data_IF_436145857026
#
_entry.id   IF_436145857026
#
_cell.length_a   1.000
_cell.length_b   1.000
_cell.length_c   1.000
_cell.angle_alpha   90.00
_cell.angle_beta   90.00
_cell.angle_gamma   90.00
#
_symmetry.space_group_name_H-M   'P 1'
#
loop_
_entity.id
_entity.type
_entity.pdbx_description
1 polymer ?
#
# COMPACT_ATOMS: atom_id res chain seq x y z
N UNK A 1 9.93 7.57 -15.24
CA UNK A 1 9.79 6.37 -15.23
C UNK A 1 8.73 6.32 -14.35
N UNK A 2 7.59 6.78 -14.35
CA UNK A 2 6.24 7.33 -13.21
C UNK A 2 6.31 6.15 -11.96
N UNK A 3 6.53 4.74 -11.90
CA UNK A 3 6.15 3.90 -11.77
C UNK A 3 7.49 3.72 -10.39
N UNK A 4 8.65 4.02 -10.62
CA UNK A 4 9.80 4.84 -9.74
C UNK A 4 9.82 5.61 -8.35
N UNK A 5 8.74 6.53 -9.11
CA UNK A 5 8.27 7.65 -8.22
C UNK A 5 7.58 6.88 -7.06
N UNK A 6 6.65 6.82 -6.81
CA UNK A 6 5.34 6.54 -5.65
C UNK A 6 6.26 5.41 -4.78
N UNK A 7 6.52 4.20 -5.22
CA UNK A 7 7.40 2.88 -4.39
C UNK A 7 8.58 3.32 -4.01
N UNK A 8 9.85 4.21 -4.75
CA UNK A 8 11.15 4.63 -4.46
C UNK A 8 10.45 5.44 -3.12
N UNK A 9 9.99 6.44 -3.10
CA UNK A 9 9.29 7.96 -2.45
C UNK A 9 9.38 6.82 -0.83
N UNK A 10 8.41 6.04 -1.57
CA UNK A 10 7.75 5.47 0.01
C UNK A 10 9.02 4.07 0.40
N UNK A 11 10.00 4.11 -0.37
CA UNK A 11 11.34 2.86 0.41
C UNK A 11 12.10 3.94 0.99
N UNK A 12 12.56 5.45 0.49
CA UNK A 12 12.89 6.05 1.30
C UNK A 12 12.97 5.85 3.01
N UNK A 13 11.62 5.64 3.12
CA UNK A 13 11.31 5.69 4.87
C UNK A 13 10.82 4.41 5.44
N UNK A 14 10.22 3.72 4.30
CA UNK A 14 9.52 2.16 4.98
C UNK A 14 10.67 0.69 4.03
N UNK A 15 11.34 1.06 3.54
CA UNK A 15 12.10 -0.07 2.53
C UNK A 15 12.92 -1.08 3.89
N UNK A 16 12.32 -2.28 3.59
CA UNK A 16 12.70 -3.86 4.70
C UNK A 16 14.07 -4.35 3.84
N UNK A 17 14.80 -5.11 4.08
CA UNK A 17 15.45 -6.13 3.49
C UNK A 17 14.70 -7.45 2.73
N UNK A 18 13.88 -8.23 4.01
CA UNK A 18 12.00 -9.25 3.89
C UNK A 18 11.40 -8.92 4.42
N UNK A 19 10.29 -9.11 3.99
CA UNK A 19 9.37 -9.73 4.70
C UNK A 19 9.19 -10.94 5.69
N UNK A 20 8.76 -11.35 6.54
CA UNK A 20 8.50 -12.22 7.71
C UNK A 20 8.10 -13.23 6.60
N UNK A 21 8.45 -14.33 7.28
CA UNK A 21 7.69 -15.62 6.77
C UNK A 21 6.25 -16.30 7.37
N UNK A 22 6.49 -15.67 8.38
CA UNK A 22 4.98 -15.63 9.00
C UNK A 22 4.27 -14.65 8.50
N UNK A 23 4.32 -13.83 7.74
CA UNK A 23 3.44 -12.91 6.81
C UNK A 23 2.68 -13.57 5.77
N UNK A 24 1.26 -13.90 5.76
CA UNK A 24 0.69 -13.91 4.42
C UNK A 24 0.89 -13.13 4.33
N UNK A 25 0.63 -13.27 2.31
CA UNK A 25 0.56 -12.03 1.44
C UNK A 25 -0.56 -12.80 0.48
N UNK A 26 -1.17 -11.59 -0.06
CA UNK A 26 -2.62 -11.89 -0.89
C UNK A 26 -2.22 -11.08 -2.15
N UNK A 27 -2.17 -11.32 -3.42
CA UNK A 27 -2.07 -10.70 -4.67
C UNK A 27 -3.35 -9.08 -4.58
N UNK A 28 -2.97 -7.96 -4.75
CA UNK A 28 -3.98 -7.08 -4.98
C UNK A 28 -3.71 -7.05 -6.43
N UNK A 29 -5.38 -6.75 -6.61
CA UNK A 29 -5.66 -6.58 -8.02
C UNK A 29 -5.43 -5.33 -8.98
N UNK A 30 -5.69 -4.47 -7.99
CA UNK A 30 -5.90 -2.96 -8.22
C UNK A 30 -4.81 -2.22 -7.09
N UNK A 31 -3.72 -1.41 -7.33
CA UNK A 31 -3.22 -1.00 -6.32
C UNK A 31 -2.68 0.30 -7.13
N UNK A 32 -2.77 1.56 -6.73
CA UNK A 32 -2.34 3.18 -7.09
C UNK A 32 -1.14 3.29 -6.02
N UNK A 33 0.06 3.82 -6.13
CA UNK A 33 1.24 4.17 -5.35
C UNK A 33 1.36 5.68 -6.36
N UNK A 34 1.05 6.67 -5.57
CA UNK A 34 1.53 7.59 -6.22
C UNK A 34 0.93 7.90 -7.36
N UNK A 35 1.58 8.21 -8.65
CA UNK A 35 1.56 8.42 -9.91
C UNK A 35 1.40 7.39 -10.60
N UNK A 36 1.63 5.90 -10.42
CA UNK A 36 1.75 4.29 -10.77
C UNK A 36 0.56 3.48 -10.25
N UNK A 37 -0.48 3.15 -11.63
CA UNK A 37 -0.88 2.25 -11.56
C UNK A 37 0.02 0.70 -11.41
N UNK A 38 -0.63 -0.41 -10.19
CA UNK A 38 0.09 -1.66 -10.57
C UNK A 38 -1.11 -2.72 -9.96
N UNK A 39 -1.05 -2.72 -11.21
CA UNK A 39 -2.72 -3.93 -11.58
C UNK A 39 -1.85 -5.75 -11.42
N UNK A 40 -2.47 -6.53 -10.72
CA UNK A 40 -1.61 -7.38 -10.41
C UNK A 40 0.04 -7.55 -10.29
N UNK A 41 0.29 -6.62 -9.66
CA UNK A 41 1.81 -6.81 -9.08
C UNK A 41 2.22 -6.72 -7.93
N UNK A 42 1.47 -6.35 -7.29
CA UNK A 42 1.74 -6.14 -5.30
C UNK A 42 0.92 -6.78 -5.10
N UNK A 43 1.90 -7.66 -3.76
CA UNK A 43 0.92 -8.66 -2.85
C UNK A 43 1.34 -7.56 -1.45
N UNK A 44 0.19 -7.95 -0.94
CA UNK A 44 0.05 -6.93 0.34
C UNK A 44 0.22 -8.28 1.80
N UNK A 45 0.47 -8.19 2.80
CA UNK A 45 0.26 -8.92 3.94
C UNK A 45 -0.25 -7.71 5.51
N UNK A 46 -0.99 -7.85 5.81
CA UNK A 46 -1.22 -7.45 7.17
C UNK A 46 -1.44 -7.97 8.38
N UNK A 47 -0.96 -7.04 8.75
CA UNK A 47 -0.30 -7.63 10.45
C UNK A 47 -0.86 -6.59 11.25
N UNK A 48 -1.10 -6.46 12.72
CA UNK A 48 -1.68 -5.32 13.94
C UNK A 48 -0.46 -3.88 13.63
N UNK A 49 0.87 -4.09 13.27
CA UNK A 49 1.74 -3.19 13.52
C UNK A 49 1.52 -2.15 12.13
N UNK A 50 1.56 -2.95 11.18
CA UNK A 50 1.21 -2.62 10.01
C UNK A 50 1.02 -3.33 8.61
N UNK A 51 1.13 -2.72 7.59
CA UNK A 51 1.24 -3.05 6.44
C UNK A 51 2.10 -3.16 5.65
N UNK A 52 2.26 -4.99 5.06
CA UNK A 52 3.48 -5.30 4.46
C UNK A 52 3.20 -5.58 2.46
N UNK A 53 4.50 -4.50 1.99
CA UNK A 53 4.44 -4.67 0.37
C UNK A 53 5.41 -5.50 -0.54
N UNK A 54 5.17 -6.00 -1.13
CA UNK A 54 6.27 -6.49 -2.17
C UNK A 54 5.41 -6.43 -3.90
N UNK A 55 6.48 -6.95 -4.59
CA UNK A 55 6.39 -7.35 -5.98
C UNK A 55 6.61 -8.59 -6.27
N UNK A 56 6.25 -9.19 -7.40
CA UNK A 56 6.89 -10.46 -7.69
C UNK A 56 8.42 -10.16 -7.98
N UNK A 57 9.39 -11.39 -8.10
CA UNK A 57 10.97 -11.24 -7.91
C UNK A 57 11.33 -10.55 -9.01
N UNK A 58 11.05 -10.61 -10.05
CA UNK A 58 10.94 -9.51 -11.42
C UNK A 58 11.47 -8.07 -11.38
N UNK A 59 10.90 -7.53 -10.33
CA UNK A 59 10.50 -6.28 -10.23
C UNK A 59 11.61 -5.80 -8.92
N UNK A 60 12.03 -6.59 -8.50
CA UNK A 60 13.06 -6.08 -7.06
C UNK A 60 14.43 -5.22 -7.27
N UNK A 61 14.35 -4.97 -8.62
CA UNK A 61 15.45 -3.78 -9.18
C UNK A 61 14.81 -2.43 -8.91
N UNK A 62 14.26 -1.81 -7.77
CA UNK A 62 13.76 -0.63 -7.88
C UNK A 62 12.20 -0.64 -6.94
N UNK A 63 12.00 -2.03 -6.60
CA UNK A 63 11.05 -2.09 -5.66
C UNK A 63 11.45 -2.73 -4.45
N UNK A 64 12.06 -2.58 -3.69
CA UNK A 64 12.33 -3.18 -2.07
C UNK A 64 10.98 -3.77 -1.86
N UNK A 65 10.86 -4.54 -0.82
CA UNK A 65 9.62 -4.64 0.04
C UNK A 65 10.01 -3.99 1.22
N UNK A 66 8.09 -3.06 1.41
CA UNK A 66 7.67 -2.00 2.57
C UNK A 66 7.42 -2.41 3.70
N UNK A 67 7.54 -2.02 4.37
CA UNK A 67 6.56 -2.15 5.83
C UNK A 67 6.34 -0.69 6.27
N UNK A 68 4.71 -0.73 6.13
CA UNK A 68 4.27 0.91 6.75
C UNK A 68 3.60 0.61 7.44
N UNK A 69 3.42 1.41 8.91
CA UNK A 69 2.98 1.24 9.89
C UNK A 69 2.04 1.73 9.91
N UNK A 70 0.83 1.41 10.67
CA UNK A 70 -1.04 1.46 10.40
C UNK A 70 -0.89 3.29 10.98
N UNK A 71 0.04 3.89 11.74
CA UNK A 71 0.62 5.07 11.93
C UNK A 71 0.95 6.16 11.41
N UNK A 72 1.65 5.58 10.19
CA UNK A 72 1.94 6.43 8.52
C UNK A 72 0.57 6.92 7.72
N UNK A 73 -0.50 5.88 8.21
CA UNK A 73 -1.59 5.87 6.93
C UNK A 73 -2.87 7.29 7.72
N UNK A 74 -3.09 8.24 6.87
CA UNK A 74 -4.34 9.26 6.94
C UNK A 74 -5.17 8.43 6.99
N UNK A 75 -6.47 9.33 6.80
CA UNK A 75 -7.48 8.61 6.82
C UNK A 75 -7.96 8.19 5.10
N UNK A 76 -8.47 6.78 5.12
CA UNK A 76 -8.97 6.33 4.36
C UNK A 76 -10.31 7.03 3.21
N UNK A 77 -10.28 7.47 2.24
CA UNK A 77 -11.54 8.03 2.21
C UNK A 77 -12.18 6.79 1.09
N UNK A 78 -13.47 6.50 1.14
CA UNK A 78 -14.06 5.72 -0.07
C UNK A 78 -14.48 6.61 -1.42
N UNK A 79 -14.24 6.11 -2.49
CA UNK A 79 -14.64 6.78 -3.76
C UNK A 79 -15.33 5.44 -4.41
N UNK A 80 -17.07 5.85 -4.54
CA UNK A 80 -17.71 4.63 -5.42
C UNK A 80 -17.63 5.63 -6.75
N UNK A 81 -17.35 4.92 -8.36
CA UNK A 81 -17.58 5.35 -9.21
C UNK A 81 -18.20 4.51 -10.11
N UNK A 82 -19.67 4.34 -10.48
CA UNK A 82 -20.08 2.99 -11.02
C UNK A 82 -20.42 2.05 -9.83
N UNK A 83 -20.01 1.02 -9.92
CA UNK A 83 -19.97 0.17 -9.42
C UNK A 83 -18.72 -0.49 -8.76
N UNK A 84 -18.19 0.21 -8.46
CA UNK A 84 -16.81 0.01 -7.96
C UNK A 84 -16.31 0.94 -6.78
N UNK A 85 -16.04 0.39 -6.28
CA UNK A 85 -15.76 1.33 -4.39
C UNK A 85 -13.86 1.17 -4.85
N UNK A 86 -12.94 2.29 -4.58
CA UNK A 86 -11.76 2.59 -4.46
C UNK A 86 -11.87 3.00 -2.85
N UNK A 87 -10.63 3.01 -2.51
CA UNK A 87 -10.18 3.59 -1.46
C UNK A 87 -8.91 4.36 -1.56
N UNK A 88 -8.74 5.59 -0.86
CA UNK A 88 -7.55 6.50 -1.17
C UNK A 88 -7.24 6.80 0.26
N UNK A 89 -5.86 6.95 0.55
CA UNK A 89 -5.53 7.32 1.91
C UNK A 89 -3.92 7.84 1.23
N UNK A 90 -3.77 9.18 2.17
CA UNK A 90 -2.37 9.03 1.64
C UNK A 90 -0.96 8.92 3.21
N UNK A 91 -0.06 7.96 2.82
CA UNK A 91 0.88 7.59 3.58
C UNK A 91 1.75 8.79 4.12
N UNK A 92 2.13 9.07 5.20
CA UNK A 92 2.81 10.36 5.37
C UNK A 92 4.61 9.24 5.55
N UNK A 93 5.64 10.30 5.07
CA UNK A 93 6.82 10.25 4.84
C UNK A 93 7.79 10.60 5.72
N UNK A 94 7.08 11.44 6.55
CA UNK A 94 8.06 12.54 7.66
C UNK A 94 8.67 14.26 6.92
N UNK A 95 7.56 14.25 6.14
CA UNK A 95 8.18 15.56 5.62
C UNK A 95 7.16 15.98 4.00
N UNK A 96 6.58 14.89 3.74
CA UNK A 96 5.98 14.51 2.17
C UNK A 96 4.98 13.13 2.22
N UNK A 97 4.14 13.05 1.81
CA UNK A 97 3.20 12.05 1.36
C UNK A 97 2.76 11.49 0.20
N UNK A 98 2.78 10.29 -0.13
CA UNK A 98 2.68 9.70 -1.15
C UNK A 98 1.30 8.78 -0.93
N UNK A 99 0.53 9.15 -1.97
CA UNK A 99 -0.82 9.02 -2.49
C UNK A 99 -1.03 7.53 -2.43
N UNK A 100 -2.00 6.85 -1.69
CA UNK A 100 -2.24 5.08 -1.77
C UNK A 100 -3.21 4.72 -2.08
N UNK A 101 -3.93 4.02 -3.17
CA UNK A 101 -5.13 3.16 -3.70
C UNK A 101 -5.29 2.45 -3.59
N UNK A 102 -6.61 1.59 -3.65
CA UNK A 102 -6.59 0.43 -3.74
C UNK A 102 -8.06 0.08 -3.73
N UNK A 103 -8.87 -1.15 -4.51
CA UNK A 103 -9.71 -1.74 -4.23
C UNK A 103 -10.19 -2.82 -3.79
N UNK A 104 -9.21 -3.44 -2.76
CA UNK A 104 -9.58 -5.10 -2.36
C UNK A 104 -10.33 -4.79 -0.73
N UNK A 105 -11.30 -5.77 -0.68
CA UNK A 105 -12.03 -5.76 0.41
C UNK A 105 -11.72 -6.39 1.20
N UNK A 106 -10.60 -7.29 0.98
CA UNK A 106 -9.46 -8.10 2.09
C UNK A 106 -8.88 -6.86 3.03
N UNK A 107 -7.98 -5.76 2.10
CA UNK A 107 -7.15 -5.15 2.20
C UNK A 107 -8.21 -3.98 3.07
N UNK A 108 -9.33 -3.71 2.89
CA UNK A 108 -10.31 -2.73 3.10
C UNK A 108 -10.73 -3.25 4.89
N UNK A 109 -10.98 -4.41 5.29
CA UNK A 109 -11.43 -5.43 6.69
C UNK A 109 -9.82 -5.76 7.29
N UNK A 110 -8.57 -5.50 6.72
CA UNK A 110 -7.62 -5.82 7.49
C UNK A 110 -6.96 -4.40 8.27
N UNK A 111 -7.44 -3.09 7.61
CA UNK A 111 -7.11 -1.93 8.37
C UNK A 111 -8.00 -1.76 9.50
N UNK A 112 -7.29 -1.33 10.77
CA UNK A 112 -7.24 -1.09 12.07
C UNK A 112 -8.08 0.15 12.74
N UNK A 113 -9.10 -0.37 13.46
CA UNK A 113 -10.26 0.72 13.70
C UNK A 113 -9.29 1.93 14.10
N UNK A 114 -7.94 2.39 14.42
CA UNK A 114 -7.36 3.71 14.99
C UNK A 114 -6.68 4.00 13.50
N UNK A 115 -6.90 3.98 12.51
CA UNK A 115 -6.97 4.36 10.76
C UNK A 115 -8.39 4.58 10.20
N UNK A 116 -8.63 6.13 10.76
CA UNK A 116 -10.04 6.92 10.40
C UNK A 116 -11.07 6.37 8.81
N UNK A 117 -11.44 5.63 8.84
CA UNK A 117 -12.48 4.99 7.87
C UNK A 117 -13.56 6.66 7.44
N UNK A 118 -13.63 7.31 6.38
CA UNK A 118 -14.54 7.79 5.75
C UNK A 118 -15.67 7.53 4.41
N UNK A 119 -16.49 7.06 5.09
CA UNK A 119 -17.38 6.64 4.31
C UNK A 119 -17.79 7.39 2.89
#
# INVERSE_FOLDING_TARGET
MVSRMGWHRLAKQYAVETVPATVERTLLAHVRIGLANYKNSVRAGATSQGLWLTTWKIFFLGHPPLFVPWAAFGPIRAQKFLWVTSYSTDIDCGGYSVRFMFSSDWLRQTIPASVPVQE
#
